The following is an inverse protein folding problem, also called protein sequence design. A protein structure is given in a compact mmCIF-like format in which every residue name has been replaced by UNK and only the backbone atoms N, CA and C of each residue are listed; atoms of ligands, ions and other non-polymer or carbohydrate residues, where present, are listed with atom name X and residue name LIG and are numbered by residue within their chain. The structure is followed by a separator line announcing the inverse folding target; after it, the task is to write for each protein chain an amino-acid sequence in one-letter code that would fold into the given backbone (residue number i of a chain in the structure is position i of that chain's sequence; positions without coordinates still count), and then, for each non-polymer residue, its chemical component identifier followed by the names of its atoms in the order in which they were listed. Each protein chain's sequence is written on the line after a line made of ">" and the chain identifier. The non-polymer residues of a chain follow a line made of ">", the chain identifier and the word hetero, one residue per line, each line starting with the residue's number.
data_IF_768912376234
#
_entry.id   IF_768912376234
#
_cell.length_a   1.000
_cell.length_b   1.000
_cell.length_c   1.000
_cell.angle_alpha   90.00
_cell.angle_beta   90.00
_cell.angle_gamma   90.00
#
_symmetry.space_group_name_H-M   'P 1'
#
loop_
_entity.id
_entity.type
_entity.pdbx_description
1 polymer ?
#
# COMPACT_ATOMS: atom_id res chain seq x y z
N UNK A 1 25.94 18.37 52.73
CA UNK A 1 25.60 17.51 52.09
C UNK A 1 25.93 17.32 51.22
N UNK A 2 26.83 15.96 50.80
CA UNK A 2 27.50 15.36 49.55
C UNK A 2 26.41 14.82 48.67
N UNK A 3 26.48 15.68 47.55
CA UNK A 3 25.96 14.97 46.43
C UNK A 3 27.32 13.94 45.88
N UNK A 4 27.06 12.52 46.09
CA UNK A 4 27.90 12.08 45.54
C UNK A 4 27.94 11.48 43.41
N UNK A 5 28.35 11.92 43.24
CA UNK A 5 28.42 11.59 41.67
C UNK A 5 28.34 10.15 41.32
N UNK A 6 27.15 10.27 40.54
CA UNK A 6 27.06 8.24 40.06
C UNK A 6 28.25 7.60 39.10
N UNK A 7 28.80 6.73 39.84
CA UNK A 7 29.62 5.91 39.29
C UNK A 7 29.32 5.69 38.15
N UNK A 8 30.50 6.11 36.68
CA UNK A 8 30.02 6.44 35.36
C UNK A 8 29.34 4.78 34.59
N UNK A 9 29.67 3.64 35.18
CA UNK A 9 28.79 2.62 34.61
C UNK A 9 26.95 2.55 34.85
N UNK A 10 26.76 3.79 36.20
CA UNK A 10 25.28 3.93 35.91
C UNK A 10 24.99 5.09 35.00
N UNK A 11 25.71 5.73 34.98
CA UNK A 11 25.37 7.07 33.34
C UNK A 11 25.66 6.13 32.71
N UNK A 12 26.70 5.02 32.28
CA UNK A 12 26.28 4.52 31.01
C UNK A 12 24.89 3.87 30.77
N UNK A 13 24.48 3.71 31.58
CA UNK A 13 23.22 2.87 31.84
C UNK A 13 22.12 3.96 31.11
N UNK A 14 21.94 4.72 32.04
CA UNK A 14 21.64 6.41 32.14
C UNK A 14 21.31 6.69 29.74
N UNK A 15 22.65 6.89 29.80
CA UNK A 15 22.45 7.02 28.32
C UNK A 15 22.11 5.57 26.95
N UNK A 16 22.44 4.99 27.90
CA UNK A 16 22.51 3.83 26.31
C UNK A 16 20.88 3.55 27.04
N UNK A 17 19.34 3.92 28.23
CA UNK A 17 18.56 3.73 27.91
C UNK A 17 17.65 4.94 27.36
N UNK A 18 18.64 6.29 27.37
CA UNK A 18 17.82 7.41 26.29
C UNK A 18 18.01 7.27 25.25
N UNK A 19 19.23 6.50 24.52
CA UNK A 19 19.61 6.30 23.44
C UNK A 19 19.01 5.12 23.16
N UNK A 20 18.11 4.09 23.28
CA UNK A 20 17.52 2.79 23.01
C UNK A 20 15.94 3.64 23.33
N UNK A 21 15.66 4.76 23.91
CA UNK A 21 14.71 5.66 23.97
C UNK A 21 14.17 6.25 22.66
N UNK A 22 15.30 7.36 22.35
CA UNK A 22 16.03 7.87 20.95
C UNK A 22 15.75 6.67 19.32
N UNK A 23 16.16 5.59 19.80
CA UNK A 23 16.03 4.34 18.75
C UNK A 23 14.63 3.70 18.53
N UNK A 24 14.01 3.69 19.75
CA UNK A 24 12.53 3.27 19.45
C UNK A 24 11.80 3.87 19.02
N UNK A 25 11.59 5.07 18.93
CA UNK A 25 11.24 6.27 17.84
C UNK A 25 11.61 6.37 16.62
N UNK A 26 12.68 5.89 16.01
CA UNK A 26 13.34 5.33 14.52
C UNK A 26 12.74 4.15 14.02
N UNK A 27 11.49 3.96 13.71
CA UNK A 27 11.26 3.23 12.46
C UNK A 27 12.60 2.69 11.75
N UNK A 28 13.65 1.33 11.91
CA UNK A 28 14.84 1.67 10.63
C UNK A 28 14.02 1.14 9.73
N UNK A 29 14.64 1.91 8.69
CA UNK A 29 14.02 1.70 7.17
C UNK A 29 14.59 0.57 6.79
N UNK A 30 15.71 -0.34 7.35
CA UNK A 30 16.17 -1.70 6.94
C UNK A 30 15.03 -2.31 7.10
N UNK A 31 13.83 -3.19 6.01
CA UNK A 31 12.98 -3.70 6.02
C UNK A 31 13.86 -5.60 5.40
N UNK A 32 15.23 -5.73 6.08
CA UNK A 32 15.97 -6.40 5.37
C UNK A 32 15.21 -8.28 5.82
N UNK A 33 15.48 -9.43 5.31
CA UNK A 33 14.48 -10.71 5.61
C UNK A 33 15.58 -10.67 6.70
N UNK A 34 16.49 -10.55 7.45
CA UNK A 34 17.25 -11.07 8.31
C UNK A 34 16.34 -10.37 9.66
N UNK A 35 16.04 -9.58 9.82
CA UNK A 35 15.43 -8.09 10.61
C UNK A 35 14.23 -7.77 10.44
N UNK A 36 13.33 -9.00 9.31
CA UNK A 36 11.72 -9.06 9.74
C UNK A 36 11.21 -10.39 10.13
N UNK A 37 9.72 -10.92 10.10
CA UNK A 37 9.40 -11.99 10.35
C UNK A 37 8.04 -12.44 10.15
N UNK A 38 7.52 -13.43 9.80
CA UNK A 38 6.05 -13.41 9.26
C UNK A 38 5.59 -13.22 8.01
N UNK A 39 7.06 -13.09 7.19
CA UNK A 39 6.56 -12.60 5.66
C UNK A 39 5.43 -13.60 4.96
N UNK A 40 5.00 -12.85 4.49
CA UNK A 40 3.47 -13.72 3.63
C UNK A 40 3.14 -13.13 2.36
N UNK A 41 3.23 -13.58 1.13
CA UNK A 41 2.53 -13.25 0.13
C UNK A 41 1.47 -12.23 -0.10
N UNK A 42 1.12 -11.01 -0.49
CA UNK A 42 -0.26 -10.13 -0.74
C UNK A 42 -1.08 -10.53 -2.56
N UNK A 43 -2.22 -10.65 -2.06
CA UNK A 43 -2.69 -10.23 -2.96
C UNK A 43 -3.03 -9.28 -3.84
N UNK A 44 -2.31 -8.72 -5.15
CA UNK A 44 -2.18 -7.77 -6.12
C UNK A 44 -3.15 -6.84 -6.38
N UNK A 45 -4.42 -8.00 -6.70
CA UNK A 45 -5.96 -7.66 -6.84
C UNK A 45 -6.88 -7.20 -5.93
N UNK A 46 -6.61 -8.32 -4.88
CA UNK A 46 -8.12 -7.83 -3.71
C UNK A 46 -7.36 -6.50 -2.96
N UNK A 47 -5.68 -6.13 -3.04
CA UNK A 47 -5.53 -4.74 -2.71
C UNK A 47 -5.82 -3.59 -3.57
N UNK A 48 -5.74 -3.76 -4.79
CA UNK A 48 -6.20 -2.65 -5.61
C UNK A 48 -7.94 -2.71 -5.93
N UNK A 49 -8.39 -3.73 -5.58
CA UNK A 49 -10.49 -3.35 -5.35
C UNK A 49 -10.21 -2.72 -3.64
N UNK A 50 -9.89 -3.07 -2.48
CA UNK A 50 -9.61 -2.59 -1.47
C UNK A 50 -9.17 -1.14 -1.61
N UNK A 51 -7.98 -0.59 -2.47
CA UNK A 51 -7.49 0.89 -2.20
C UNK A 51 -8.61 1.60 -3.28
N UNK A 52 -9.32 1.11 -4.49
CA UNK A 52 -10.21 2.11 -5.34
C UNK A 52 -11.11 2.43 -4.72
N UNK A 53 -12.00 1.66 -3.73
CA UNK A 53 -13.04 1.90 -2.78
C UNK A 53 -12.47 3.34 -1.44
N UNK A 54 -11.41 3.54 -1.72
CA UNK A 54 -10.82 4.33 -0.43
C UNK A 54 -10.95 5.83 -1.00
N UNK A 55 -11.37 7.03 -0.48
CA UNK A 55 -11.58 7.97 -0.95
C UNK A 55 -10.13 8.41 -0.98
N UNK A 56 -9.56 9.00 -2.08
CA UNK A 56 -8.56 9.83 -2.26
C UNK A 56 -8.60 11.65 -2.23
N UNK A 57 -8.21 12.11 -1.00
CA UNK A 57 -8.80 13.88 -0.85
C UNK A 57 -7.61 14.87 -0.73
N UNK A 58 -7.49 16.00 -1.05
CA UNK A 58 -6.67 16.76 -0.80
C UNK A 58 -7.23 17.44 0.69
N UNK A 59 -6.24 17.66 1.46
CA UNK A 59 -6.40 18.69 2.83
C UNK A 59 -5.04 19.17 3.34
N UNK A 60 -5.14 19.69 4.37
CA UNK A 60 -4.16 20.70 4.74
C UNK A 60 -4.33 20.17 6.58
N UNK A 61 -2.64 20.28 6.96
CA UNK A 61 -2.80 20.19 8.33
C UNK A 61 -3.30 21.63 9.21
N UNK A 62 -4.02 21.29 10.35
CA UNK A 62 -4.36 22.28 11.05
C UNK A 62 -3.70 23.57 11.45
N UNK A 63 -2.73 23.30 11.81
CA UNK A 63 -1.43 23.82 12.02
C UNK A 63 -0.15 24.76 10.60
N UNK A 64 -0.81 24.32 9.33
CA UNK A 64 -0.11 25.21 7.92
C UNK A 64 -1.23 25.67 7.57
N UNK A 65 -0.82 26.47 6.82
CA UNK A 65 -1.36 27.99 5.82
C UNK A 65 -2.48 27.09 5.03
N UNK A 66 -3.67 27.43 4.61
CA UNK A 66 -4.57 27.21 4.11
C UNK A 66 -4.51 26.65 2.88
N UNK A 67 -3.48 28.02 1.91
CA UNK A 67 -2.55 27.03 0.42
C UNK A 67 -2.13 26.02 0.48
N UNK A 68 -1.63 25.56 1.82
CA UNK A 68 -0.52 24.46 1.69
C UNK A 68 -2.02 23.02 1.66
N UNK A 69 -1.26 22.51 0.50
CA UNK A 69 -2.21 20.93 -0.04
C UNK A 69 -1.56 19.80 0.38
N UNK A 70 -1.61 18.82 0.99
CA UNK A 70 -1.62 17.02 0.96
C UNK A 70 -2.54 16.37 -0.09
N UNK A 71 -2.58 15.65 -0.67
CA UNK A 71 -3.14 14.35 -1.01
C UNK A 71 -3.32 13.24 -0.40
N UNK A 72 -3.89 12.41 -0.08
CA UNK A 72 -4.06 10.87 0.61
C UNK A 72 -5.22 10.61 0.75
N UNK A 73 -5.33 9.31 1.29
CA UNK A 73 -6.68 8.61 2.15
C UNK A 73 -6.82 9.18 3.09
N UNK A 74 -7.85 9.45 3.93
CA UNK A 74 -7.63 9.68 5.93
C UNK A 74 -7.21 8.43 6.21
N UNK A 75 -6.70 8.14 7.88
CA UNK A 75 -5.80 6.88 8.13
C UNK A 75 -6.90 6.02 8.46
N UNK A 76 -8.01 6.74 8.91
CA UNK A 76 -9.07 5.68 9.66
C UNK A 76 -9.47 5.17 8.49
N UNK A 77 -9.65 5.32 7.45
CA UNK A 77 -10.46 4.65 6.10
C UNK A 77 -9.24 3.72 5.68
N UNK A 78 -8.10 3.97 5.18
CA UNK A 78 -6.65 3.08 5.30
C UNK A 78 -6.52 1.92 6.07
N UNK A 79 -6.74 2.32 7.26
CA UNK A 79 -6.77 1.51 8.37
C UNK A 79 -7.39 0.58 8.51
N UNK A 80 -8.61 0.92 7.90
CA UNK A 80 -10.14 0.07 8.44
C UNK A 80 -10.38 -0.78 6.77
N UNK A 81 -9.14 -0.39 5.63
CA UNK A 81 -9.23 -1.30 4.70
C UNK A 81 -8.07 -2.74 4.88
N UNK A 82 -6.79 -2.10 5.52
CA UNK A 82 -5.93 -3.10 5.36
C UNK A 82 -4.76 -2.95 6.49
N UNK A 83 -5.97 -2.75 7.85
CA UNK A 83 -4.89 -2.90 9.34
C UNK A 83 -3.46 -2.78 9.00
N UNK A 84 -2.95 -2.11 8.51
CA UNK A 84 -1.48 -1.69 8.70
C UNK A 84 -1.73 -0.82 9.94
N UNK A 85 0.00 -1.03 10.57
CA UNK A 85 0.24 -0.30 11.49
C UNK A 85 -0.28 -0.60 12.71
N UNK A 86 -0.17 0.19 13.52
CA UNK A 86 -0.43 0.05 15.29
C UNK A 86 -1.37 0.98 15.72
N UNK A 87 -2.42 1.84 14.67
CA UNK A 87 -3.01 2.97 15.03
C UNK A 87 -3.61 3.09 13.99
N UNK A 88 -5.10 3.85 13.89
CA UNK A 88 -5.79 4.40 12.51
C UNK A 88 -5.47 5.85 12.87
N UNK A 89 -4.62 6.17 13.29
CA UNK A 89 -4.23 8.05 13.41
C UNK A 89 -3.21 8.47 12.14
N UNK A 90 -2.54 7.48 12.02
CA UNK A 90 -1.63 7.57 10.68
C UNK A 90 -1.14 6.42 9.88
N UNK A 91 -0.99 6.76 8.65
CA UNK A 91 -0.67 6.21 7.86
C UNK A 91 0.92 5.81 7.82
N UNK A 92 1.56 4.80 8.14
CA UNK A 92 3.23 4.97 8.10
C UNK A 92 3.54 4.89 5.93
N UNK A 93 4.41 5.79 6.12
CA UNK A 93 4.65 5.75 4.71
C UNK A 93 5.58 4.62 3.94
N UNK A 94 5.69 3.09 4.65
CA UNK A 94 6.15 2.38 4.03
C UNK A 94 4.82 1.36 3.88
N UNK A 95 4.08 1.80 4.55
CA UNK A 95 2.57 0.82 4.03
C UNK A 95 1.86 1.66 3.38
N UNK A 96 2.16 2.91 2.92
CA UNK A 96 0.98 3.42 1.83
C UNK A 96 2.02 3.16 0.45
N UNK A 97 3.55 2.89 0.77
CA UNK A 97 3.83 2.25 -0.12
C UNK A 97 3.93 1.33 -1.02
N UNK A 98 3.65 0.42 -0.02
CA UNK A 98 3.42 -1.06 -0.26
C UNK A 98 2.07 -1.44 -0.93
N UNK A 99 1.38 -0.76 -0.30
CA UNK A 99 0.02 -0.82 -0.50
C UNK A 99 -0.39 -0.17 -2.52
N UNK A 100 0.78 0.97 -2.41
CA UNK A 100 0.57 2.02 -3.88
C UNK A 100 1.02 0.33 -4.70
N UNK A 101 2.81 0.08 -4.75
CA UNK A 101 3.53 -0.65 -5.30
C UNK A 101 2.42 -2.15 -5.32
N UNK A 102 1.39 -2.88 -4.23
CA UNK A 102 0.82 -3.81 -4.88
C UNK A 102 -0.03 -3.44 -5.86
N UNK A 103 -0.88 -2.25 -5.41
CA UNK A 103 -1.93 -1.71 -6.13
C UNK A 103 -2.36 -2.15 -7.91
N UNK A 104 -0.74 -1.41 -7.57
CA UNK A 104 0.02 -1.28 -9.37
C UNK A 104 0.15 -2.38 -10.32
N UNK A 105 0.61 -3.55 -9.53
CA UNK A 105 0.72 -4.82 -9.89
C UNK A 105 -0.80 -5.81 -10.25
N UNK A 106 -1.42 -5.25 -9.41
CA UNK A 106 -2.70 -5.56 -9.53
C UNK A 106 -3.58 -5.42 -10.64
N UNK A 107 -3.40 -4.02 -10.71
CA UNK A 107 -3.50 -3.28 -11.94
C UNK A 107 -3.39 -3.86 -13.40
N UNK A 108 -1.88 -3.86 -13.43
CA UNK A 108 -1.38 -4.72 -14.32
C UNK A 108 -1.98 -6.19 -14.83
N UNK A 109 -2.13 -6.92 -13.72
CA UNK A 109 -2.65 -8.06 -14.20
C UNK A 109 -4.38 -7.77 -14.52
N UNK A 110 -5.17 -6.91 -14.41
CA UNK A 110 -6.35 -6.53 -14.60
C UNK A 110 -6.04 -6.40 -16.34
N UNK A 111 -5.51 -5.36 -16.83
CA UNK A 111 -5.00 -5.33 -18.05
C UNK A 111 -4.87 -6.27 -18.58
N UNK A 112 -3.72 -7.15 -18.22
CA UNK A 112 -3.44 -8.25 -19.45
C UNK A 112 -4.54 -9.34 -19.30
N UNK A 113 -5.59 -9.28 -18.19
CA UNK A 113 -6.84 -10.19 -18.13
C UNK A 113 -7.81 -9.67 -19.09
N UNK A 114 -8.00 -7.82 -19.07
CA UNK A 114 -9.00 -7.45 -20.29
C UNK A 114 -8.45 -7.49 -21.36
N UNK A 115 -6.89 -7.17 -21.40
CA UNK A 115 -6.73 -7.93 -22.91
C UNK A 115 -6.37 -9.19 -23.19
N UNK A 116 -6.42 -10.32 -22.75
CA UNK A 116 -6.65 -11.48 -23.59
C UNK A 116 -8.47 -11.99 -23.81
N UNK A 117 -9.55 -11.00 -22.52
CA UNK A 117 -10.89 -11.00 -23.05
C UNK A 117 -11.29 -10.31 -24.38
N UNK A 118 -10.25 -9.14 -24.66
CA UNK A 118 -10.80 -8.87 -25.75
C UNK A 118 -10.33 -9.47 -27.20
N UNK A 119 -9.15 -10.09 -27.04
CA UNK A 119 -8.49 -11.20 -27.71
C UNK A 119 -9.45 -12.26 -28.47
N UNK A 120 -9.53 -12.49 -27.39
CA UNK A 120 -11.08 -13.83 -27.36
C UNK A 120 -12.20 -13.36 -27.71
N UNK A 121 -12.79 -11.85 -27.89
CA UNK A 121 -14.08 -11.39 -28.06
C UNK A 121 -13.84 -10.94 -29.73
N UNK A 122 -12.84 -10.91 -29.99
CA UNK A 122 -12.64 -10.36 -31.82
C UNK A 122 -12.58 -11.99 -32.53
N UNK A 123 -12.07 -12.92 -31.61
CA UNK A 123 -11.82 -13.99 -32.36
C UNK A 123 -13.44 -14.80 -32.41
N UNK A 124 -14.20 -14.45 -31.69
CA UNK A 124 -15.76 -14.82 -31.79
C UNK A 124 -16.51 -14.20 -32.45
N UNK A 125 -16.14 -12.99 -32.87
CA UNK A 125 -17.18 -11.81 -33.39
C UNK A 125 -16.48 -12.15 -34.93
N UNK A 126 -15.06 -12.01 -34.97
CA UNK A 126 -14.85 -12.98 -36.61
C UNK A 126 -14.97 -14.09 -36.91
N UNK A 127 -15.35 -15.50 -35.86
CA UNK A 127 -16.38 -16.45 -36.40
C UNK A 127 -17.60 -16.66 -36.43
N UNK A 128 -18.14 -15.86 -36.15
CA UNK A 128 -19.82 -15.23 -35.79
C UNK A 128 -19.60 -15.14 -37.64
N UNK A 129 -19.49 -14.16 -37.70
CA UNK A 129 -19.11 -13.02 -38.80
C UNK A 129 -19.44 -14.22 -40.37
N UNK A 130 -18.19 -14.81 -40.09
CA UNK A 130 -17.81 -15.94 -41.04
C UNK A 130 -19.26 -16.84 -40.96
N UNK A 131 -20.00 -17.32 -39.80
CA UNK A 131 -20.74 -18.38 -39.75
C UNK A 131 -22.02 -17.42 -40.26
N UNK A 132 -22.31 -16.60 -40.28
CA UNK A 132 -23.85 -15.59 -40.77
C UNK A 132 -23.78 -15.37 -42.21
N UNK A 133 -22.36 -15.28 -43.02
CA UNK A 133 -21.87 -14.98 -44.47
C UNK A 133 -22.15 -16.42 -44.80
N UNK A 134 -21.68 -17.50 -44.37
CA UNK A 134 -22.07 -18.75 -44.29
C UNK A 134 -23.94 -19.47 -45.15
N UNK A 135 -24.54 -18.95 -43.81
CA UNK A 135 -26.01 -19.11 -43.48
C UNK A 135 -26.66 -18.35 -44.71
N UNK A 136 -26.04 -16.94 -44.95
CA UNK A 136 -27.01 -15.98 -46.23
C UNK A 136 -26.67 -16.88 -46.85
N UNK A 137 -25.53 -17.39 -47.69
CA UNK A 137 -25.17 -18.24 -48.88
C UNK A 137 -25.95 -19.27 -49.14
N UNK A 138 -26.31 -19.84 -48.05
CA UNK A 138 -26.85 -21.12 -47.77
C UNK A 138 -28.51 -21.26 -48.48
N UNK A 139 -29.20 -19.86 -48.01
CA UNK A 139 -30.74 -19.94 -48.22
C UNK A 139 -30.79 -18.63 -49.90
N UNK A 140 -30.21 -18.66 -50.45
CA UNK A 140 -29.17 -18.09 -51.85
C UNK A 140 -29.99 -20.04 -52.71
#
# INVERSE_FOLDING_TARGET
>A
MLVSALPGWEIMKIFRNIAKRFLKGAIPLSARVDFVENIEATDPQAVLEKLAAIPIQTWNYKFEDAAIRHMGPMAQDFYGAFGLGNTDKVIFHMDAIGVCLASIKGLKQLMEEQGRRIARNEERLAENARIIERLQEGYE
#
